data_IF_586159325523
#
_entry.id   IF_586159325523
#
_cell.length_a   1.000
_cell.length_b   1.000
_cell.length_c   1.000
_cell.angle_alpha   90.00
_cell.angle_beta   90.00
_cell.angle_gamma   90.00
#
_symmetry.space_group_name_H-M   'P 1'
#
loop_
_entity.id
_entity.type
_entity.pdbx_description
1 polymer ?
#
# COMPACT_ATOMS: atom_id res chain seq x y z
N UNK A 1 -18.15 -1.83 -22.38
CA UNK A 1 -18.37 -2.32 -20.88
C UNK A 1 -16.88 -1.86 -20.68
N UNK A 2 -15.94 -0.94 -19.81
CA UNK A 2 -14.78 -0.35 -19.48
C UNK A 2 -14.14 -2.16 -19.16
N UNK A 3 -12.85 -2.53 -19.80
CA UNK A 3 -11.99 -3.63 -19.68
C UNK A 3 -11.80 -3.47 -18.05
N UNK A 4 -12.46 -4.76 -17.83
CA UNK A 4 -12.25 -4.93 -15.70
C UNK A 4 -11.01 -5.61 -15.78
N UNK A 5 -10.22 -4.96 -15.12
CA UNK A 5 -8.71 -5.35 -14.85
C UNK A 5 -8.56 -6.03 -13.45
N UNK A 6 -8.50 -7.09 -13.32
CA UNK A 6 -8.31 -8.57 -12.18
C UNK A 6 -7.36 -7.63 -11.27
N UNK A 7 -7.43 -8.21 -10.10
CA UNK A 7 -6.71 -7.85 -8.83
C UNK A 7 -6.30 -9.48 -8.65
N UNK A 8 -4.57 -8.84 -7.85
CA UNK A 8 -4.42 -9.95 -7.23
C UNK A 8 -4.62 -10.38 -6.21
N UNK A 9 -4.82 -9.49 -5.40
CA UNK A 9 -5.44 -9.78 -3.66
C UNK A 9 -7.04 -10.55 -4.32
N UNK A 10 -7.74 -10.69 -4.96
CA UNK A 10 -8.89 -11.62 -4.86
C UNK A 10 -8.73 -12.81 -4.72
N UNK A 11 -7.87 -13.48 -4.66
CA UNK A 11 -7.97 -15.41 -4.64
C UNK A 11 -7.37 -15.28 -3.03
N UNK A 12 -6.93 -14.45 -2.40
CA UNK A 12 -6.82 -13.91 -0.87
C UNK A 12 -8.07 -13.67 -0.42
N UNK A 13 -9.06 -12.79 -0.95
CA UNK A 13 -10.41 -12.26 -0.58
C UNK A 13 -10.79 -13.84 -0.72
N UNK A 14 -11.04 -14.63 -1.86
CA UNK A 14 -11.46 -16.05 -1.74
C UNK A 14 -11.37 -16.96 -1.03
N UNK A 15 -9.69 -16.79 -0.57
CA UNK A 15 -8.93 -18.14 0.61
C UNK A 15 -9.78 -17.33 2.06
N UNK A 16 -10.05 -15.84 1.57
CA UNK A 16 -10.54 -15.89 3.29
C UNK A 16 -11.56 -15.87 4.08
N UNK A 17 -12.55 -15.89 2.56
CA UNK A 17 -14.04 -16.01 2.95
C UNK A 17 -14.78 -18.20 2.79
N UNK A 18 -13.56 -18.51 2.99
CA UNK A 18 -13.60 -19.77 2.87
C UNK A 18 -13.36 -20.71 4.58
N UNK A 19 -12.50 -19.40 5.11
CA UNK A 19 -12.25 -20.04 6.35
C UNK A 19 -12.32 -19.34 7.94
N UNK A 20 -13.19 -17.97 6.92
CA UNK A 20 -12.99 -16.55 8.13
C UNK A 20 -14.68 -15.79 7.79
N UNK A 21 -14.92 -15.98 9.30
CA UNK A 21 -16.37 -15.34 9.36
C UNK A 21 -16.62 -13.92 8.84
N UNK A 22 -15.82 -13.17 8.93
CA UNK A 22 -16.49 -12.01 8.38
C UNK A 22 -14.66 -11.47 7.95
N UNK A 23 -14.64 -11.15 6.69
CA UNK A 23 -13.68 -10.73 5.58
C UNK A 23 -14.18 -8.77 5.69
N UNK A 24 -12.93 -8.34 5.91
CA UNK A 24 -13.35 -6.45 5.73
C UNK A 24 -11.91 -5.92 4.66
N UNK A 25 -12.39 -6.26 3.46
CA UNK A 25 -11.66 -5.20 2.47
C UNK A 25 -11.79 -3.34 2.42
N UNK A 26 -10.40 -3.32 2.96
CA UNK A 26 -10.06 -1.99 3.53
C UNK A 26 -9.12 -1.42 2.66
N UNK A 27 -9.06 0.20 2.41
CA UNK A 27 -8.02 1.01 1.31
C UNK A 27 -8.53 2.24 1.21
N UNK A 28 -7.88 3.00 0.71
CA UNK A 28 -7.61 4.28 -0.35
C UNK A 28 -9.59 4.15 -1.04
N UNK A 29 -9.87 4.97 -0.63
CA UNK A 29 -11.07 5.80 -1.78
C UNK A 29 -10.64 5.59 -2.74
N UNK A 30 -11.52 5.29 -4.06
CA UNK A 30 -11.69 4.43 -5.09
C UNK A 30 -10.48 3.62 -5.86
N UNK A 31 -10.04 3.38 -4.76
CA UNK A 31 -9.09 1.90 -5.06
C UNK A 31 -9.82 0.97 -5.76
N UNK A 32 -11.36 0.98 -5.65
CA UNK A 32 -12.10 -0.79 -6.59
C UNK A 32 -12.34 -1.31 -5.56
N UNK A 33 -12.59 -1.02 -4.25
CA UNK A 33 -13.21 -1.91 -3.17
C UNK A 33 -14.35 -2.40 -3.56
N UNK A 34 -15.57 -2.09 -4.24
CA UNK A 34 -16.88 -2.23 -4.64
C UNK A 34 -16.67 -3.07 -5.31
N UNK A 35 -15.72 -2.98 -6.32
CA UNK A 35 -16.10 -3.42 -7.74
C UNK A 35 -15.51 -5.01 -7.47
N UNK A 36 -14.13 -5.07 -6.55
CA UNK A 36 -13.40 -6.16 -6.28
C UNK A 36 -14.96 -7.13 -5.83
N UNK A 37 -15.30 -6.32 -4.50
CA UNK A 37 -16.29 -7.16 -3.79
C UNK A 37 -17.44 -7.88 -4.67
N UNK A 38 -17.94 -7.22 -6.09
CA UNK A 38 -18.70 -7.51 -6.67
C UNK A 38 -18.17 -8.39 -7.16
N UNK A 39 -17.03 -8.74 -7.94
CA UNK A 39 -16.44 -9.57 -8.21
C UNK A 39 -16.10 -11.21 -7.84
N UNK A 40 -15.66 -11.16 -6.75
CA UNK A 40 -15.67 -11.92 -5.48
C UNK A 40 -16.93 -12.39 -5.40
N UNK A 41 -17.68 -11.79 -5.24
CA UNK A 41 -19.30 -12.12 -4.75
C UNK A 41 -19.72 -13.25 -5.92
N UNK A 42 -19.37 -12.45 -6.83
CA UNK A 42 -19.95 -13.50 -8.31
C UNK A 42 -21.53 -13.67 -8.68
N UNK A 43 -21.62 -15.28 -8.35
CA UNK A 43 -23.09 -15.66 -8.07
C UNK A 43 -23.34 -16.20 -7.16
N UNK A 44 -22.47 -16.20 -6.33
CA UNK A 44 -22.86 -16.73 -4.92
C UNK A 44 -24.07 -15.89 -4.50
N UNK A 45 -25.23 -16.72 -3.60
CA UNK A 45 -26.77 -15.99 -3.50
C UNK A 45 -26.26 -15.10 -2.38
N UNK A 46 -25.64 -13.50 -2.59
CA UNK A 46 -25.66 -12.54 -1.48
C UNK A 46 -26.25 -11.80 -1.79
N UNK A 47 -26.61 -11.02 -0.67
CA UNK A 47 -27.48 -9.63 -0.18
C UNK A 47 -26.29 -8.55 -0.45
N UNK A 48 -26.93 -7.66 -1.00
CA UNK A 48 -25.75 -6.39 -1.02
C UNK A 48 -26.38 -5.23 -0.51
N UNK A 49 -25.73 -4.55 0.29
CA UNK A 49 -26.25 -2.85 1.07
C UNK A 49 -24.79 -2.08 0.64
N UNK A 50 -25.33 -0.68 0.17
CA UNK A 50 -24.36 0.14 -0.04
C UNK A 50 -25.05 1.21 0.80
N UNK A 51 -23.73 1.23 1.98
CA UNK A 51 -24.83 2.40 3.22
C UNK A 51 -24.37 3.59 2.77
N UNK A 52 -23.94 4.09 1.71
CA UNK A 52 -24.24 5.38 0.72
C UNK A 52 -25.63 6.15 0.16
N UNK A 53 -26.03 4.74 0.13
CA UNK A 53 -27.47 5.28 -0.28
C UNK A 53 -28.27 5.61 1.35
N UNK A 54 -29.25 6.35 0.69
CA UNK A 54 -30.03 6.64 2.13
C UNK A 54 -31.10 5.74 2.74
N UNK A 55 -31.48 5.01 1.76
CA UNK A 55 -32.16 3.86 1.99
C UNK A 55 -31.59 2.76 2.81
N UNK A 56 -30.40 2.06 2.54
CA UNK A 56 -29.80 1.23 2.53
C UNK A 56 -29.26 1.23 3.89
N UNK A 57 -28.79 2.70 4.61
CA UNK A 57 -28.55 3.49 6.08
C UNK A 57 -29.34 2.75 6.26
N UNK A 58 -30.67 3.72 6.47
CA UNK A 58 -31.82 3.65 7.41
C UNK A 58 -32.15 2.10 7.22
N UNK A 59 -32.24 1.56 6.76
CA UNK A 59 -32.45 -0.09 7.44
C UNK A 59 -31.04 -0.92 8.09
N UNK A 60 -30.50 -0.30 8.03
CA UNK A 60 -29.12 -0.67 8.74
C UNK A 60 -29.34 0.08 9.89
N UNK A 61 -29.79 1.30 10.69
CA UNK A 61 -30.21 1.84 11.64
C UNK A 61 -31.66 0.77 12.09
N UNK A 62 -32.54 0.78 10.95
CA UNK A 62 -33.62 0.65 11.98
C UNK A 62 -33.46 -1.00 12.09
N UNK A 63 -33.16 -1.37 12.02
CA UNK A 63 -33.48 -3.13 12.27
C UNK A 63 -31.70 -3.73 11.57
N UNK A 64 -30.77 -3.39 12.77
CA UNK A 64 -29.28 -4.34 12.40
C UNK A 64 -29.36 -5.93 12.50
N UNK A 65 -29.78 -6.22 13.24
CA UNK A 65 -30.28 -7.62 13.39
C UNK A 65 -31.14 -7.95 12.24
N UNK A 66 -32.19 -7.54 12.11
CA UNK A 66 -32.58 -8.54 11.20
C UNK A 66 -31.70 -8.47 9.60
N UNK A 67 -31.17 -7.07 9.34
CA UNK A 67 -30.14 -7.21 8.34
C UNK A 67 -29.26 -8.26 8.06
N UNK A 68 -28.36 -7.98 9.09
CA UNK A 68 -27.19 -9.24 9.19
C UNK A 68 -27.85 -10.47 9.19
N UNK A 69 -29.15 -11.04 9.38
CA UNK A 69 -29.59 -12.57 9.38
C UNK A 69 -30.21 -12.63 7.71
N UNK A 70 -30.05 -11.66 6.97
CA UNK A 70 -31.40 -11.78 5.27
C UNK A 70 -30.33 -12.59 4.33
N UNK A 71 -29.24 -12.69 4.71
CA UNK A 71 -28.73 -13.81 3.51
C UNK A 71 -27.27 -15.02 3.90
N UNK A 72 -27.02 -15.80 3.25
CA UNK A 72 -25.89 -16.68 3.08
C UNK A 72 -24.57 -15.89 3.29
N UNK A 73 -24.22 -15.38 2.16
CA UNK A 73 -23.40 -14.17 2.10
C UNK A 73 -24.60 -13.06 2.60
N UNK A 74 -23.13 -11.72 3.17
CA UNK A 74 -23.98 -10.67 3.46
C UNK A 74 -22.80 -9.51 2.72
N UNK A 75 -23.13 -8.68 1.32
CA UNK A 75 -22.08 -7.67 1.32
C UNK A 75 -22.57 -6.30 1.87
N UNK A 76 -21.46 -5.69 2.31
CA UNK A 76 -22.26 -4.31 2.99
C UNK A 76 -20.70 -3.03 2.68
N UNK A 77 -21.09 -2.70 1.77
CA UNK A 77 -20.33 -1.24 1.45
C UNK A 77 -19.74 -0.25 2.22
N UNK A 78 -18.68 0.50 2.48
CA UNK A 78 -19.16 1.25 3.06
C UNK A 78 -19.26 1.17 5.12
N UNK A 79 -19.08 0.65 5.90
CA UNK A 79 -19.43 -0.56 6.72
C UNK A 79 -19.08 0.92 7.62
N UNK A 80 -18.39 1.96 7.50
CA UNK A 80 -18.11 2.68 8.74
C UNK A 80 -19.33 4.09 8.55
N UNK A 81 -20.47 3.77 7.72
CA UNK A 81 -21.67 4.81 7.75
C UNK A 81 -22.23 4.46 8.69
N UNK A 82 -22.88 3.20 9.19
CA UNK A 82 -23.65 2.75 10.32
C UNK A 82 -22.50 1.63 10.93
N UNK A 83 -21.70 2.47 11.76
CA UNK A 83 -20.93 1.41 12.71
C UNK A 83 -21.42 0.40 13.69
N UNK A 84 -22.89 0.59 13.88
CA UNK A 84 -23.15 -0.19 15.17
C UNK A 84 -23.74 -1.84 14.00
N UNK A 85 -23.75 -1.78 12.91
CA UNK A 85 -24.09 -3.20 12.60
C UNK A 85 -22.76 -4.01 13.15
N UNK A 86 -21.86 -3.60 13.09
CA UNK A 86 -20.37 -4.24 13.88
C UNK A 86 -20.81 -5.46 15.06
N UNK A 87 -21.87 -4.85 16.15
CA UNK A 87 -22.22 -5.45 17.37
C UNK A 87 -23.60 -6.37 16.56
N UNK A 88 -24.09 -6.04 15.58
CA UNK A 88 -25.11 -6.78 14.96
C UNK A 88 -24.65 -8.15 14.14
N UNK A 89 -23.43 -8.06 13.79
CA UNK A 89 -22.78 -8.92 12.76
C UNK A 89 -21.82 -9.66 13.88
N UNK A 90 -21.21 -8.96 15.26
CA UNK A 90 -20.91 -10.05 16.06
C UNK A 90 -21.76 -10.87 16.85
N UNK A 91 -22.70 -10.61 17.23
CA UNK A 91 -23.44 -11.25 17.80
C UNK A 91 -24.76 -13.01 17.04
N UNK A 92 -24.44 -12.33 15.46
CA UNK A 92 -24.72 -13.09 14.44
C UNK A 92 -23.73 -14.32 14.42
N UNK A 93 -22.42 -14.01 14.15
CA UNK A 93 -21.11 -14.74 14.32
C UNK A 93 -20.59 -15.42 15.66
N UNK A 94 -21.75 -15.22 16.56
CA UNK A 94 -20.98 -16.15 17.91
C UNK A 94 -22.29 -17.15 17.82
N UNK A 95 -23.54 -16.96 17.05
CA UNK A 95 -24.81 -17.92 17.39
C UNK A 95 -24.16 -18.66 16.02
N UNK A 96 -23.59 -18.30 15.07
CA UNK A 96 -23.82 -19.13 13.36
C UNK A 96 -21.97 -18.65 13.26
N UNK A 97 -21.14 -19.70 14.02
CA UNK A 97 -19.50 -19.37 13.50
C UNK A 97 -19.50 -19.95 11.60
N UNK A 98 -20.12 -20.38 10.65
CA UNK A 98 -19.61 -20.37 9.80
C UNK A 98 -19.17 -19.31 8.63
N UNK A 99 -18.00 -19.98 7.84
CA UNK A 99 -17.22 -18.77 7.27
C UNK A 99 -18.02 -17.91 5.96
N UNK A 100 -17.30 -17.16 5.89
CA UNK A 100 -18.07 -16.72 4.52
C UNK A 100 -19.26 -15.89 4.84
N UNK A 101 -19.76 -15.73 5.50
CA UNK A 101 -20.95 -14.59 5.96
C UNK A 101 -20.74 -13.83 5.52
N UNK A 102 -19.80 -12.60 5.77
CA UNK A 102 -19.73 -11.02 6.03
C UNK A 102 -18.43 -10.52 5.21
N UNK A 103 -19.05 -10.03 3.59
CA UNK A 103 -18.08 -9.30 3.34
C UNK A 103 -18.53 -7.93 3.29
N UNK A 104 -16.85 -7.05 4.28
CA UNK A 104 -17.32 -5.95 4.05
C UNK A 104 -16.94 -5.00 3.84
N UNK A 105 -16.87 -3.63 3.11
CA UNK A 105 -15.63 -2.71 2.47
C UNK A 105 -15.85 -1.51 3.73
N UNK A 106 -14.65 -0.84 3.91
CA UNK A 106 -14.37 0.63 4.59
C UNK A 106 -13.12 1.60 3.30
N UNK A 107 -13.34 2.59 3.65
CA UNK A 107 -12.32 3.38 3.09
C UNK A 107 -11.50 4.17 3.94
N UNK A 108 -11.81 3.85 5.50
CA UNK A 108 -10.99 4.27 6.12
C UNK A 108 -10.77 2.88 7.35
N UNK A 109 -9.09 2.92 8.08
CA UNK A 109 -8.66 2.23 9.53
C UNK A 109 -10.34 2.24 10.53
N UNK A 110 -10.94 1.44 10.18
CA UNK A 110 -12.19 1.15 11.07
C UNK A 110 -11.48 0.59 12.84
N UNK A 111 -9.91 0.71 12.72
CA UNK A 111 -9.52 0.58 14.21
C UNK A 111 -9.65 2.10 14.55
N UNK A 112 -9.27 3.38 14.22
CA UNK A 112 -9.35 4.49 14.33
C UNK A 112 -10.46 4.90 14.67
N UNK A 113 -11.67 3.99 14.54
CA UNK A 113 -13.27 4.35 15.28
C UNK A 113 -13.83 4.04 16.72
N UNK A 114 -14.20 4.95 17.30
CA UNK A 114 -13.81 4.61 18.88
C UNK A 114 -15.14 3.58 18.94
N UNK A 115 -16.43 3.03 18.22
CA UNK A 115 -16.93 2.00 18.39
C UNK A 115 -16.34 0.54 17.76
N UNK A 116 -15.22 0.35 17.00
CA UNK A 116 -14.96 -1.00 15.76
C UNK A 116 -14.05 -1.92 16.82
N UNK A 117 -12.83 -1.33 17.68
CA UNK A 117 -11.93 -2.00 18.40
C UNK A 117 -12.72 -3.45 19.13
N UNK A 118 -13.85 -3.22 19.87
CA UNK A 118 -14.39 -4.39 21.08
C UNK A 118 -15.20 -5.34 19.84
N UNK A 119 -15.60 -4.83 18.43
CA UNK A 119 -16.53 -6.02 17.68
C UNK A 119 -16.01 -7.08 17.40
N UNK A 120 -14.92 -7.20 16.59
CA UNK A 120 -14.67 -8.11 16.18
C UNK A 120 -13.18 -8.76 16.23
N UNK A 121 -12.57 -8.93 17.55
CA UNK A 121 -11.26 -9.28 17.90
C UNK A 121 -11.38 -11.26 17.06
N UNK A 122 -10.65 -11.83 16.54
CA UNK A 122 -10.40 -13.28 16.22
C UNK A 122 -11.40 -13.56 15.74
N UNK A 123 -12.26 -12.66 14.69
CA UNK A 123 -13.53 -13.06 13.92
C UNK A 123 -13.32 -12.78 12.67
N UNK A 124 -12.15 -11.29 12.52
CA UNK A 124 -12.59 -10.73 11.38
C UNK A 124 -10.89 -10.85 10.66
N UNK A 125 -10.89 -10.92 9.57
CA UNK A 125 -9.72 -10.55 8.70
C UNK A 125 -9.81 -9.38 7.70
N UNK A 126 -8.95 -8.36 7.99
CA UNK A 126 -8.76 -7.49 6.97
C UNK A 126 -7.74 -7.67 6.03
N UNK A 127 -8.31 -7.35 4.81
CA UNK A 127 -7.42 -7.28 3.58
C UNK A 127 -7.40 -6.15 2.95
N UNK A 128 -5.93 -5.41 2.84
CA UNK A 128 -5.71 -4.02 2.37
C UNK A 128 -5.85 -3.90 0.90
N UNK A 129 -6.75 -2.95 -0.01
CA UNK A 129 -6.64 -3.18 -1.12
C UNK A 129 -5.61 -1.74 -1.46
N UNK A 130 -4.96 -1.78 -2.81
CA UNK A 130 -4.14 -0.43 -2.73
C UNK A 130 -4.64 -0.09 -3.89
N UNK A 131 -4.49 0.89 -4.51
CA UNK A 131 -4.83 1.04 -6.12
C UNK A 131 -3.56 0.03 -6.81
N UNK A 132 -4.24 -0.08 -8.46
CA UNK A 132 -3.79 -0.75 -8.86
C UNK A 132 -2.40 -0.84 -9.03
N UNK A 133 -1.53 -1.92 -9.11
CA UNK A 133 0.36 -2.39 -9.10
C UNK A 133 0.40 -2.29 -10.97
N UNK A 134 1.83 -2.07 -11.10
CA UNK A 134 2.07 -2.19 -12.45
C UNK A 134 1.68 -3.48 -13.03
N UNK A 135 1.92 -4.51 -12.87
CA UNK A 135 1.28 -5.74 -12.86
C UNK A 135 0.24 -5.94 -13.11
N UNK A 136 -0.71 -5.12 -12.35
CA UNK A 136 -2.56 -5.38 -12.71
C UNK A 136 -2.62 -4.39 -13.77
N UNK A 137 -2.12 -3.80 -14.05
CA UNK A 137 -2.15 -2.55 -15.33
C UNK A 137 -1.55 -2.86 -16.74
N UNK A 138 -0.50 -3.96 -16.36
CA UNK A 138 -0.01 -4.63 -17.78
C UNK A 138 -0.80 -6.16 -17.71
N UNK A 139 -1.21 -6.65 -16.56
CA UNK A 139 -1.53 -8.20 -17.17
C UNK A 139 -0.30 -8.99 -16.95
N UNK A 140 0.31 -8.94 -15.91
CA UNK A 140 2.04 -9.56 -15.62
C UNK A 140 1.90 -9.68 -13.78
N UNK A 141 2.54 -10.52 -13.40
CA UNK A 141 2.21 -11.64 -12.26
C UNK A 141 2.80 -10.94 -11.00
N UNK A 142 3.28 -9.71 -11.02
CA UNK A 142 3.95 -8.86 -9.81
C UNK A 142 4.29 -9.96 -8.31
N UNK A 143 5.81 -11.00 -9.21
CA UNK A 143 5.78 -11.80 -8.03
C UNK A 143 7.03 -11.40 -7.21
N UNK A 144 7.69 -10.86 -7.20
CA UNK A 144 9.19 -10.70 -6.71
C UNK A 144 9.64 -10.08 -6.04
N UNK A 145 8.42 -10.47 -4.79
CA UNK A 145 8.49 -10.82 -3.45
C UNK A 145 8.83 -12.09 -3.25
N UNK A 146 7.84 -13.22 -3.61
CA UNK A 146 8.11 -14.51 -3.88
C UNK A 146 9.27 -14.84 -3.97
N UNK A 147 9.40 -14.34 -5.28
CA UNK A 147 10.92 -14.61 -6.38
C UNK A 147 12.36 -14.20 -5.32
N UNK A 148 12.35 -13.12 -4.95
CA UNK A 148 13.33 -12.77 -4.41
C UNK A 148 13.97 -13.93 -2.96
N UNK A 149 12.58 -14.25 -2.35
CA UNK A 149 13.31 -15.05 -1.23
C UNK A 149 13.39 -16.44 -1.77
N UNK A 150 12.81 -16.87 -2.99
CA UNK A 150 12.72 -18.27 -3.41
C UNK A 150 14.58 -18.35 -4.19
N UNK A 151 14.69 -16.69 -4.97
CA UNK A 151 16.03 -17.62 -5.67
C UNK A 151 17.17 -16.61 -5.55
N UNK A 152 16.31 -15.61 -4.30
CA UNK A 152 17.93 -14.94 -3.58
C UNK A 152 18.71 -14.28 -4.28
N UNK A 153 19.99 -14.08 -4.14
CA UNK A 153 20.96 -13.66 -5.68
C UNK A 153 20.57 -14.27 -7.33
N UNK A 154 20.55 -15.22 -7.49
CA UNK A 154 20.07 -16.23 -8.62
C UNK A 154 18.84 -15.70 -9.36
N UNK A 155 18.25 -14.57 -8.61
CA UNK A 155 17.00 -14.15 -9.26
C UNK A 155 17.70 -13.41 -10.94
N UNK A 156 16.81 -13.50 -11.70
CA UNK A 156 17.45 -12.61 -12.88
C UNK A 156 16.10 -12.27 -13.62
N UNK A 157 16.21 -10.94 -14.28
CA UNK A 157 15.36 -10.01 -15.16
C UNK A 157 16.06 -9.36 -16.44
N UNK A 158 15.48 -9.50 -17.34
CA UNK A 158 15.75 -7.96 -18.45
C UNK A 158 15.06 -7.84 -19.02
N UNK A 159 14.90 -6.31 -19.37
CA UNK A 159 14.32 -5.31 -19.49
C UNK A 159 14.27 -4.66 -20.76
N UNK A 160 12.88 -3.94 -21.33
CA UNK A 160 13.24 -2.94 -22.49
C UNK A 160 12.59 -2.01 -21.77
N UNK A 161 12.15 -1.55 -20.36
CA UNK A 161 11.27 -0.27 -19.66
C UNK A 161 11.72 0.34 -19.85
N UNK A 162 12.03 1.71 -20.73
CA UNK A 162 13.11 2.76 -19.86
C UNK A 162 12.65 3.80 -18.92
N UNK A 163 14.07 4.79 -18.54
CA UNK A 163 13.24 5.46 -18.07
C UNK A 163 12.35 6.50 -18.03
N UNK A 164 12.07 6.66 -18.98
CA UNK A 164 10.89 7.12 -19.72
C UNK A 164 9.46 6.98 -19.15
N UNK A 165 9.89 5.50 -19.49
CA UNK A 165 8.11 4.45 -19.28
C UNK A 165 8.31 4.78 -17.53
N UNK A 166 9.06 4.65 -16.98
CA UNK A 166 9.06 4.72 -15.32
C UNK A 166 8.92 6.00 -14.99
N UNK A 167 9.31 7.47 -15.68
CA UNK A 167 8.38 8.77 -15.08
C UNK A 167 7.20 8.45 -15.69
N UNK A 168 6.51 7.76 -16.70
CA UNK A 168 5.10 7.84 -17.18
C UNK A 168 4.39 7.46 -16.07
N UNK A 169 4.90 6.23 -15.97
CA UNK A 169 4.29 5.37 -14.81
C UNK A 169 4.43 5.30 -13.38
N UNK A 170 5.22 6.10 -13.22
CA UNK A 170 5.35 7.45 -11.73
C UNK A 170 3.93 8.51 -11.90
N UNK A 171 3.70 9.29 -12.92
CA UNK A 171 3.06 10.54 -12.83
C UNK A 171 1.13 10.02 -13.32
N UNK A 172 1.78 8.50 -13.83
CA UNK A 172 0.25 7.65 -14.13
C UNK A 172 -0.41 7.61 -12.25
N UNK A 173 0.12 6.96 -12.03
CA UNK A 173 -0.50 6.05 -10.31
C UNK A 173 -1.19 5.15 -10.73
N UNK A 174 -1.83 4.28 -9.96
CA UNK A 174 -2.60 3.02 -9.60
C UNK A 174 -3.75 3.50 -9.60
N UNK A 175 -4.67 4.44 -8.94
CA UNK A 175 -5.73 5.11 -9.11
C UNK A 175 -6.67 4.47 -10.45
N UNK A 176 -7.95 3.76 -10.03
CA UNK A 176 -8.56 2.86 -11.51
C UNK A 176 -8.98 4.67 -12.21
N UNK A 177 -9.54 5.47 -11.29
CA UNK A 177 -10.00 6.74 -12.11
C UNK A 177 -8.97 7.71 -12.74
N UNK A 178 -7.53 7.29 -11.61
CA UNK A 178 -6.59 8.10 -12.89
C UNK A 178 -6.16 7.37 -14.23
N UNK A 179 -5.91 6.43 -13.77
CA UNK A 179 -5.46 5.53 -14.76
C UNK A 179 -6.33 5.45 -16.46
N UNK A 180 -7.87 5.39 -16.33
CA UNK A 180 -8.27 5.51 -17.12
C UNK A 180 -8.65 7.17 -18.07
N UNK A 181 -7.94 7.73 -17.26
CA UNK A 181 -7.65 9.21 -18.17
C UNK A 181 -6.08 9.36 -18.84
N UNK A 182 -6.54 9.14 -20.23
CA UNK A 182 -5.45 9.31 -20.98
C UNK A 182 -4.48 10.72 -21.33
N UNK A 183 -5.45 11.71 -20.97
CA UNK A 183 -5.03 13.07 -21.13
C UNK A 183 -4.59 13.47 -19.59
N UNK A 184 -3.39 13.69 -19.53
CA UNK A 184 -2.75 14.32 -18.59
C UNK A 184 -3.14 15.50 -17.95
N UNK A 185 -3.80 16.33 -18.16
CA UNK A 185 -4.35 17.89 -18.12
C UNK A 185 -5.43 17.03 -17.07
N UNK A 186 -6.40 16.25 -17.78
CA UNK A 186 -7.62 15.48 -17.07
C UNK A 186 -7.30 14.78 -16.20
N UNK A 187 -5.98 14.00 -16.01
CA UNK A 187 -5.66 13.46 -14.84
C UNK A 187 -5.42 14.26 -13.48
N UNK A 188 -4.52 15.05 -13.99
CA UNK A 188 -4.19 16.06 -12.69
C UNK A 188 -5.52 17.02 -12.22
N UNK A 189 -6.56 16.98 -13.21
CA UNK A 189 -7.68 17.49 -12.34
C UNK A 189 -8.28 16.23 -11.50
N UNK A 190 -8.47 15.37 -11.87
CA UNK A 190 -8.29 14.59 -11.11
C UNK A 190 -7.81 14.56 -9.99
N UNK A 191 -6.84 14.15 -9.88
CA UNK A 191 -6.08 14.30 -8.34
C UNK A 191 -6.45 15.62 -7.91
N UNK A 192 -6.30 16.78 -8.11
CA UNK A 192 -6.70 17.78 -6.93
C UNK A 192 -8.25 17.94 -6.58
N UNK A 193 -9.02 17.25 -7.23
CA UNK A 193 -10.61 17.19 -7.04
C UNK A 193 -10.21 15.89 -6.08
N UNK A 194 -9.98 14.59 -6.19
CA UNK A 194 -9.22 14.06 -5.07
C UNK A 194 -8.83 14.13 -3.81
N UNK A 195 -8.16 14.55 -3.88
CA UNK A 195 -7.59 15.35 -2.70
C UNK A 195 -8.06 16.30 -1.78
N UNK A 196 -9.07 17.47 -3.06
CA UNK A 196 -9.85 17.99 -2.21
C UNK A 196 -10.87 17.60 -1.49
N UNK A 197 -11.66 16.35 -1.98
CA UNK A 197 -12.63 15.63 -1.40
C UNK A 197 -11.99 15.24 -0.12
N UNK A 198 -10.93 13.93 -0.53
CA UNK A 198 -10.59 13.89 1.16
C UNK A 198 -10.37 14.37 2.21
N UNK A 199 -9.65 16.03 1.68
CA UNK A 199 -9.62 16.74 2.99
C UNK A 199 -10.75 17.36 3.63
N UNK A 200 -11.75 17.63 2.73
CA UNK A 200 -13.56 18.33 2.70
C UNK A 200 -14.44 17.27 3.24
N UNK A 201 -14.05 15.93 3.20
CA UNK A 201 -14.96 14.84 3.73
C UNK A 201 -14.45 13.98 4.36
N UNK A 202 -13.40 13.32 4.37
CA UNK A 202 -12.91 11.79 5.17
C UNK A 202 -12.04 12.31 6.18
N UNK A 203 -11.21 13.16 6.34
CA UNK A 203 -10.33 14.29 7.52
C UNK A 203 -11.31 15.09 7.97
N UNK A 204 -12.12 14.99 8.04
CA UNK A 204 -13.40 16.17 8.88
C UNK A 204 -14.15 15.08 9.59
N UNK A 205 -14.06 13.80 9.17
CA UNK A 205 -14.79 12.58 9.97
C UNK A 205 -14.22 12.24 11.12
N UNK A 206 -12.79 12.47 11.04
CA UNK A 206 -11.82 11.24 11.37
C UNK A 206 -11.19 12.13 13.00
N UNK A 207 -11.23 13.68 12.48
CA UNK A 207 -10.53 14.49 13.68
C UNK A 207 -11.03 15.77 13.10
N UNK A 208 -10.93 16.39 14.19
CA UNK A 208 -11.33 17.96 14.51
C UNK A 208 -10.43 19.17 13.82
N UNK A 209 -9.91 18.96 12.71
CA UNK A 209 -9.06 19.58 11.88
C UNK A 209 -9.72 20.98 11.54
N UNK A 210 -9.45 22.03 12.29
CA UNK A 210 -9.96 23.49 11.81
C UNK A 210 -9.10 24.14 11.14
N UNK A 211 -8.14 23.68 10.46
CA UNK A 211 -7.26 24.01 9.80
C UNK A 211 -6.58 23.28 8.28
N UNK A 212 -7.68 23.96 7.05
CA UNK A 212 -7.43 22.89 5.74
C UNK A 212 -6.43 23.27 4.92
N UNK A 213 -5.88 24.66 5.01
CA UNK A 213 -4.86 25.53 4.60
C UNK A 213 -3.38 24.54 5.48
N UNK A 214 -3.29 25.07 6.32
CA UNK A 214 -2.02 23.32 6.80
C UNK A 214 -1.97 22.34 6.41
N UNK A 215 -3.02 21.98 6.26
CA UNK A 215 -3.50 20.39 6.01
C UNK A 215 -2.90 20.29 4.65
N UNK A 216 -3.42 20.80 3.64
CA UNK A 216 -2.53 20.92 2.27
C UNK A 216 -1.16 21.35 2.11
N UNK A 217 -0.87 22.00 3.26
CA UNK A 217 0.66 22.73 2.76
C UNK A 217 1.48 21.14 3.20
N UNK A 218 0.58 20.89 4.28
CA UNK A 218 1.59 19.46 4.78
C UNK A 218 2.30 18.33 4.25
N UNK A 219 0.50 18.07 3.12
CA UNK A 219 0.60 17.13 2.00
C UNK A 219 1.60 17.43 0.76
N UNK A 220 1.55 18.67 0.60
CA UNK A 220 2.44 19.41 -0.67
C UNK A 220 3.81 19.45 0.26
N UNK A 221 4.51 19.39 1.55
CA UNK A 221 5.50 19.27 2.15
C UNK A 221 5.98 17.72 2.20
N UNK A 222 5.37 16.43 2.22
CA UNK A 222 5.25 15.47 2.25
C UNK A 222 5.86 14.73 0.54
N UNK A 223 4.77 15.13 -0.26
CA UNK A 223 5.00 14.86 -1.41
C UNK A 223 6.39 15.46 -1.64
N UNK A 224 7.15 16.68 -1.34
CA UNK A 224 8.40 17.39 -1.88
C UNK A 224 9.60 16.15 -0.99
N UNK A 225 8.99 15.83 -0.05
CA UNK A 225 9.55 15.12 0.76
C UNK A 225 9.63 13.32 1.07
N UNK A 226 9.11 12.95 -0.06
CA UNK A 226 8.75 11.61 -0.05
C UNK A 226 10.00 10.94 0.08
N UNK A 227 9.99 9.53 0.69
CA UNK A 227 10.85 8.97 1.23
C UNK A 227 12.13 9.21 2.07
N UNK A 228 12.00 10.52 2.58
CA UNK A 228 12.46 11.46 3.80
C UNK A 228 12.13 10.76 4.99
N UNK A 229 13.02 10.56 5.99
CA UNK A 229 12.38 10.13 7.13
C UNK A 229 12.05 11.68 7.93
N UNK A 230 10.95 11.53 8.61
CA UNK A 230 10.51 12.97 8.58
C UNK A 230 11.01 12.87 10.07
N UNK A 231 11.46 14.07 10.24
CA UNK A 231 11.43 14.65 11.80
C UNK A 231 10.59 15.64 11.97
N UNK A 232 10.20 15.40 13.14
CA UNK A 232 8.81 15.83 13.48
C UNK A 232 9.86 17.61 13.89
N UNK A 233 10.83 17.59 14.33
CA UNK A 233 10.68 19.19 14.31
C UNK A 233 11.23 20.26 12.76
N UNK A 234 11.41 19.17 11.86
CA UNK A 234 11.59 20.34 10.79
C UNK A 234 9.99 20.25 10.03
N UNK A 235 9.02 19.50 10.43
CA UNK A 235 7.59 19.94 9.92
C UNK A 235 7.26 21.03 10.67
N UNK A 236 7.80 20.95 12.09
CA UNK A 236 7.17 22.31 12.97
C UNK A 236 8.10 23.88 12.74
N UNK A 237 9.13 23.85 11.98
CA UNK A 237 9.77 25.20 11.98
C UNK A 237 8.59 25.13 10.09
N UNK A 238 8.77 24.14 9.50
CA UNK A 238 8.42 24.66 8.02
C UNK A 238 6.44 25.04 8.67
N UNK A 239 5.62 24.26 9.15
CA UNK A 239 4.13 24.50 9.13
C UNK A 239 3.87 25.61 10.01
N UNK A 240 4.33 26.02 11.01
CA UNK A 240 4.49 26.67 12.36
C UNK A 240 3.09 25.66 13.00
N UNK A 241 3.02 24.73 13.02
CA UNK A 241 2.05 23.53 13.65
C UNK A 241 2.90 22.83 15.49
N UNK A 242 2.33 23.00 16.05
CA UNK A 242 2.81 21.72 17.50
C UNK A 242 2.88 20.54 16.60
N UNK A 243 4.34 19.74 17.48
CA UNK A 243 4.30 18.14 16.94
C UNK A 243 2.85 17.39 17.83
N UNK A 244 2.05 17.53 18.55
CA UNK A 244 0.74 17.06 18.59
C UNK A 244 -0.13 17.19 17.83
N UNK A 245 -0.53 18.05 16.95
CA UNK A 245 -1.38 18.44 15.76
C UNK A 245 -0.45 18.13 14.24
N UNK A 246 0.63 18.33 14.12
CA UNK A 246 1.63 17.45 13.17
C UNK A 246 1.12 15.87 13.13
N UNK A 247 0.94 15.08 14.95
CA UNK A 247 1.44 13.95 14.72
C UNK A 247 -0.46 13.40 14.41
N UNK A 248 -1.28 14.57 14.66
CA UNK A 248 -2.58 13.45 14.55
C UNK A 248 -3.06 14.09 12.69
N UNK A 249 -2.51 15.18 12.30
CA UNK A 249 -2.36 15.12 11.25
C UNK A 249 -1.67 13.85 9.78
N UNK A 250 -1.06 13.66 10.86
CA UNK A 250 -0.24 12.41 9.77
C UNK A 250 -0.80 11.43 10.13
N UNK A 251 -1.42 10.99 11.33
CA UNK A 251 -1.90 9.68 11.64
C UNK A 251 -3.63 9.92 10.76
N UNK A 252 -4.14 11.18 10.82
CA UNK A 252 -5.80 10.92 9.83
C UNK A 252 -4.96 11.04 8.15
N UNK A 253 -3.71 11.31 7.94
CA UNK A 253 -3.74 10.93 6.45
C UNK A 253 -3.53 9.62 5.96
N UNK A 254 -2.59 9.05 7.02
CA UNK A 254 -2.67 7.66 7.29
C UNK A 254 -4.39 6.51 7.27
N UNK A 255 -5.29 7.17 8.31
CA UNK A 255 -6.40 5.97 8.39
C UNK A 255 -6.91 6.32 6.97
N UNK A 256 -7.06 7.85 6.40
CA UNK A 256 -7.81 7.99 4.94
C UNK A 256 -6.76 7.14 3.72
N UNK A 257 -5.80 6.23 3.99
CA UNK A 257 -4.79 5.90 3.26
C UNK A 257 -4.97 6.75 1.67
N UNK A 258 -4.33 7.94 2.25
CA UNK A 258 -3.51 8.94 1.45
C UNK A 258 -1.78 8.50 1.72
N UNK A 259 -1.29 8.37 2.86
CA UNK A 259 -0.01 7.91 2.92
C UNK A 259 0.17 6.40 3.64
N UNK A 260 1.26 5.99 4.10
CA UNK A 260 2.02 4.52 4.78
C UNK A 260 3.26 5.40 5.53
N UNK A 261 3.19 4.30 6.36
CA UNK A 261 4.88 5.02 7.20
C UNK A 261 5.24 3.11 6.83
N UNK A 262 6.75 3.61 6.61
CA UNK A 262 7.61 2.42 6.64
C UNK A 262 8.27 1.69 7.53
N UNK A 263 8.28 1.74 8.51
CA UNK A 263 9.46 1.31 9.75
C UNK A 263 10.51 1.51 9.61
N UNK A 264 11.38 1.49 10.66
CA UNK A 264 12.61 1.46 10.72
C UNK A 264 12.76 0.16 11.06
N UNK A 265 13.77 -0.84 10.31
CA UNK A 265 14.40 -2.23 10.76
C UNK A 265 15.41 -2.04 11.92
N UNK A 266 15.56 -2.43 12.69
CA UNK A 266 16.33 -3.06 13.92
C UNK A 266 16.23 -4.47 14.28
N UNK A 267 17.45 -5.20 14.83
CA UNK A 267 17.55 -6.64 15.26
C UNK A 267 16.64 -6.30 17.01
N UNK A 268 16.97 -5.35 17.42
CA UNK A 268 16.41 -5.29 18.73
C UNK A 268 15.01 -4.54 18.50
N UNK A 269 13.85 -5.55 19.06
CA UNK A 269 12.28 -5.33 18.63
C UNK A 269 12.29 -3.64 19.22
N UNK A 270 12.84 -3.50 20.54
CA UNK A 270 12.70 -2.13 21.48
C UNK A 270 13.15 -1.22 20.64
N UNK A 271 14.29 -1.15 19.90
CA UNK A 271 14.44 -0.20 18.81
C UNK A 271 13.88 -0.36 18.20
N UNK A 272 13.32 -0.93 17.21
CA UNK A 272 12.35 -0.91 15.77
C UNK A 272 10.78 -0.55 16.33
N UNK A 273 10.46 -0.52 17.36
CA UNK A 273 9.19 -0.37 17.92
C UNK A 273 9.35 1.71 17.64
N UNK A 274 10.37 1.91 17.76
CA UNK A 274 10.86 3.49 18.55
C UNK A 274 11.58 3.93 17.15
N UNK A 275 11.62 3.80 16.04
CA UNK A 275 12.41 4.00 14.99
C UNK A 275 11.83 5.22 14.30
N UNK A 276 11.96 5.95 13.95
CA UNK A 276 11.42 6.94 13.13
C UNK A 276 11.22 6.15 11.36
N UNK A 277 9.90 6.55 11.20
CA UNK A 277 9.64 5.63 10.01
C UNK A 277 9.71 6.96 8.70
N UNK A 278 10.07 6.36 7.31
CA UNK A 278 9.85 6.77 6.38
C UNK A 278 8.14 7.12 5.80
N UNK A 279 7.78 7.94 5.00
CA UNK A 279 6.41 8.39 5.13
C UNK A 279 6.95 8.25 3.11
N UNK A 280 5.52 7.56 2.77
CA UNK A 280 5.29 6.88 1.34
C UNK A 280 3.68 7.70 0.75
N UNK A 281 3.56 7.89 -0.30
CA UNK A 281 2.06 7.54 -0.56
C UNK A 281 1.72 6.71 -1.31
N UNK A 282 0.56 6.40 -0.94
CA UNK A 282 -0.27 4.97 -1.43
C UNK A 282 -0.06 5.10 -2.80
N UNK A 283 -0.41 6.07 -3.73
CA UNK A 283 -0.04 6.16 -4.82
C UNK A 283 0.73 7.62 -5.44
N UNK A 284 1.54 6.83 -6.27
CA UNK A 284 2.67 7.66 -6.89
C UNK A 284 2.01 8.84 -7.46
N UNK A 285 0.82 8.81 -8.38
CA UNK A 285 0.75 10.12 -9.25
C UNK A 285 0.01 11.08 -8.48
N UNK A 286 -0.50 11.04 -7.28
CA UNK A 286 -0.95 11.59 -5.73
C UNK A 286 0.05 12.69 -6.02
N UNK A 287 1.61 12.06 -5.17
CA UNK A 287 2.95 12.47 -4.77
C UNK A 287 3.08 13.61 -6.18
N UNK A 288 3.00 13.05 -7.46
CA UNK A 288 3.39 13.69 -8.77
C UNK A 288 3.14 15.02 -8.50
N UNK A 289 1.67 14.87 -8.38
CA UNK A 289 0.51 15.81 -8.65
C UNK A 289 0.97 17.18 -7.48
N UNK A 290 0.90 16.76 -6.50
CA UNK A 290 1.08 17.68 -5.12
C UNK A 290 2.63 18.59 -5.37
N UNK A 291 3.10 18.07 -6.34
CA UNK A 291 4.59 18.54 -6.14
C UNK A 291 4.42 19.49 -8.16
N UNK A 292 3.14 19.59 -8.25
CA UNK A 292 3.52 19.78 -9.80
C UNK A 292 4.17 19.60 -11.22
N UNK A 293 4.80 18.20 -10.85
CA UNK A 293 5.06 17.18 -11.79
C UNK A 293 4.79 16.68 -13.14
N UNK A 294 5.79 16.78 -13.84
CA UNK A 294 4.53 15.64 -15.34
C UNK A 294 6.30 14.75 -15.68
N UNK A 295 5.40 13.79 -16.41
CA UNK A 295 6.61 12.91 -16.75
C UNK A 295 7.59 13.25 -17.86
N UNK A 296 7.53 14.48 -18.31
CA UNK A 296 8.48 15.40 -19.09
C UNK A 296 9.34 16.22 -18.08
N UNK A 297 8.87 16.54 -16.78
CA UNK A 297 9.51 17.39 -15.97
C UNK A 297 11.13 16.46 -15.19
N UNK A 298 10.12 15.28 -14.98
CA UNK A 298 10.83 14.04 -13.95
C UNK A 298 12.01 13.91 -15.11
N UNK A 299 12.52 13.99 -16.29
CA UNK A 299 13.49 13.47 -16.92
C UNK A 299 14.38 14.76 -16.90
N UNK A 300 14.68 15.68 -16.50
CA UNK A 300 15.38 17.05 -16.60
C UNK A 300 16.30 16.88 -15.78
N UNK A 301 17.64 17.82 -15.71
CA UNK A 301 18.15 17.31 -14.71
C UNK A 301 18.00 18.17 -13.08
N UNK A 302 17.70 17.61 -12.08
CA UNK A 302 18.03 17.89 -10.87
C UNK A 302 16.60 17.52 -10.47
N UNK A 303 15.63 17.28 -10.98
CA UNK A 303 14.25 17.06 -10.98
C UNK A 303 14.21 15.53 -9.80
N UNK A 304 13.37 16.06 -9.31
CA UNK A 304 12.72 14.73 -8.03
C UNK A 304 12.33 13.11 -8.30
N UNK A 305 12.93 13.05 -9.38
CA UNK A 305 12.89 11.50 -10.05
C UNK A 305 13.02 10.56 -9.18
N UNK A 306 14.41 10.65 -8.47
CA UNK A 306 15.16 9.45 -7.44
C UNK A 306 14.30 9.71 -6.51
N UNK A 307 13.58 10.77 -5.27
CA UNK A 307 12.81 10.26 -4.36
C UNK A 307 11.28 9.25 -4.83
N UNK A 308 11.00 9.75 -6.08
CA UNK A 308 9.44 9.31 -6.77
C UNK A 308 9.83 8.00 -6.85
N UNK A 309 10.41 7.56 -7.62
CA UNK A 309 10.99 6.49 -8.01
C UNK A 309 11.27 5.44 -6.52
N UNK A 310 12.16 5.85 -5.83
CA UNK A 310 11.95 5.22 -4.41
C UNK A 310 10.52 5.09 -3.88
N UNK A 311 9.73 6.20 -3.82
CA UNK A 311 8.43 6.24 -3.30
C UNK A 311 7.59 4.66 -3.83
N UNK A 312 7.64 5.08 -5.16
CA UNK A 312 7.14 4.45 -6.72
C UNK A 312 7.23 2.53 -5.51
N UNK A 313 8.66 2.11 -5.98
CA UNK A 313 9.23 1.19 -5.32
C UNK A 313 9.07 0.46 -4.32
N UNK A 314 9.00 1.35 -3.32
CA UNK A 314 8.64 0.99 -1.79
C UNK A 314 6.60 0.88 -1.76
N UNK A 315 5.63 1.65 -2.79
CA UNK A 315 4.70 1.30 -2.84
C UNK A 315 4.20 -0.02 -3.61
N UNK A 316 4.89 -0.41 -4.38
CA UNK A 316 4.85 -1.28 -5.45
C UNK A 316 5.54 -2.88 -4.71
N UNK A 317 6.20 -2.75 -3.60
CA UNK A 317 6.50 -4.01 -2.53
C UNK A 317 5.16 -4.04 -2.09
N UNK A 318 4.81 -2.69 -0.90
CA UNK A 318 3.89 -2.73 -0.33
C UNK A 318 2.37 -3.32 -0.90
N UNK A 319 2.11 -3.55 -1.86
CA UNK A 319 1.08 -3.95 -2.79
C UNK A 319 1.48 -5.30 -2.96
N UNK A 320 2.72 -5.61 -3.04
CA UNK A 320 2.74 -7.19 -2.86
C UNK A 320 2.45 -8.08 -2.19
N UNK A 321 2.79 -7.61 -0.87
CA UNK A 321 2.53 -8.11 0.24
C UNK A 321 1.33 -8.17 0.86
N UNK A 322 0.66 -8.19 -0.19
CA UNK A 322 -1.04 -8.14 0.37
C UNK A 322 -1.23 -9.66 -0.63
N UNK A 323 -0.96 -9.98 -1.62
CA UNK A 323 -1.19 -11.60 -2.20
C UNK A 323 0.21 -12.36 -2.18
N UNK A 324 1.46 -11.60 -1.56
CA UNK A 324 2.21 -12.98 -1.55
C UNK A 324 2.40 -13.94 -0.74
N UNK A 325 2.87 -15.51 -1.07
CA UNK A 325 2.47 -16.48 -0.16
C UNK A 325 3.74 -16.50 0.89
N UNK A 326 4.52 -15.33 1.18
CA UNK A 326 5.40 -15.47 1.68
C UNK A 326 4.81 -14.29 3.01
N UNK A 327 4.96 -14.56 4.16
CA UNK A 327 4.77 -13.73 5.88
C UNK A 327 5.76 -12.58 5.62
N UNK A 328 5.83 -11.52 4.70
CA UNK A 328 7.06 -10.65 4.79
C UNK A 328 6.50 -9.34 5.29
N UNK A 329 7.24 -8.80 6.30
CA UNK A 329 7.33 -7.08 6.64
C UNK A 329 8.40 -6.07 6.04
N UNK A 330 7.69 -5.14 5.52
CA UNK A 330 8.72 -4.35 4.85
C UNK A 330 8.78 -3.04 5.97
N UNK A 331 10.52 -2.80 6.58
CA UNK A 331 10.79 -1.92 7.10
C UNK A 331 12.32 -0.91 5.84
N UNK A 332 12.64 0.07 6.16
CA UNK A 332 13.56 0.31 5.79
C UNK A 332 14.92 0.42 6.79
N UNK A 333 16.08 0.58 6.90
CA UNK A 333 17.33 0.68 7.77
C UNK A 333 17.91 2.20 7.44
N UNK A 334 18.64 2.09 8.60
CA UNK A 334 19.30 3.19 8.29
C UNK A 334 20.11 3.08 10.08
N UNK A 335 21.30 3.08 9.80
CA UNK A 335 22.45 3.51 11.47
C UNK A 335 22.98 4.51 11.66
N UNK A 336 23.34 4.41 12.62
CA UNK A 336 24.40 5.83 12.77
C UNK A 336 25.42 6.22 12.40
N UNK A 337 25.90 5.55 11.50
CA UNK A 337 27.06 5.96 10.68
C UNK A 337 26.77 6.48 9.08
N UNK A 338 24.78 6.13 9.06
CA UNK A 338 24.70 7.15 7.86
C UNK A 338 24.28 5.95 7.01
N UNK A 339 24.37 4.69 7.03
CA UNK A 339 24.02 3.87 6.03
C UNK A 339 22.79 3.66 5.87
N UNK A 340 22.27 3.56 4.45
CA UNK A 340 20.76 3.57 4.59
C UNK A 340 20.67 1.90 3.82
N UNK A 341 19.32 1.56 3.85
CA UNK A 341 18.92 0.52 2.64
C UNK A 341 17.54 1.11 2.46
N UNK A 342 16.82 1.80 1.12
CA UNK A 342 15.29 1.95 1.50
C UNK A 342 14.51 0.84 1.54
N UNK A 343 14.22 -0.16 1.40
CA UNK A 343 13.84 -1.39 1.76
C UNK A 343 14.09 -2.45 2.60
N UNK A 344 13.56 -3.18 3.22
CA UNK A 344 14.33 -4.83 4.13
C UNK A 344 12.68 -5.35 4.23
N UNK A 345 12.64 -6.39 3.35
CA UNK A 345 12.07 -7.25 3.43
C UNK A 345 12.44 -8.68 4.96
N UNK A 346 11.62 -8.72 5.47
CA UNK A 346 12.21 -9.70 6.50
C UNK A 346 10.71 -10.67 6.95
N UNK A 347 10.98 -12.26 6.38
CA UNK A 347 10.16 -13.13 6.76
C UNK A 347 10.10 -13.68 8.36
N UNK A 348 8.89 -14.08 8.53
CA UNK A 348 8.98 -14.83 9.93
C UNK A 348 9.86 -15.57 10.85
N UNK A 349 10.94 -16.10 9.86
CA UNK A 349 11.63 -16.78 10.56
C UNK A 349 13.09 -15.90 10.72
N UNK A 350 13.35 -14.72 10.54
CA UNK A 350 14.36 -13.56 10.48
C UNK A 350 14.80 -13.32 9.42
N UNK A 351 15.10 -13.93 8.25
CA UNK A 351 15.34 -13.93 7.09
C UNK A 351 15.10 -12.76 6.13
N UNK A 352 16.35 -11.92 5.87
CA UNK A 352 15.66 -10.75 5.25
C UNK A 352 16.33 -10.46 3.33
N UNK A 353 15.58 -9.35 2.83
CA UNK A 353 16.20 -9.09 1.62
C UNK A 353 16.59 -7.70 1.70
N UNK A 354 17.43 -7.38 1.35
CA UNK A 354 17.69 -5.72 1.24
C UNK A 354 17.63 -5.54 -0.13
N UNK A 355 16.63 -3.79 -0.46
CA UNK A 355 16.46 -3.42 -1.64
C UNK A 355 17.38 -2.16 -1.56
N UNK A 356 17.90 -1.80 -2.42
CA UNK A 356 17.97 -0.35 -2.87
C UNK A 356 17.70 0.47 -3.73
N UNK A 357 17.41 1.60 -4.28
CA UNK A 357 16.69 1.84 -5.39
C UNK A 357 17.54 3.16 -5.92
N UNK A 358 17.76 3.16 -7.27
CA UNK A 358 18.68 3.72 -8.45
C UNK A 358 18.43 4.31 -8.97
N UNK A 359 18.17 5.50 -9.69
CA UNK A 359 17.57 6.16 -10.62
C UNK A 359 18.14 6.64 -11.52
N UNK A 360 19.76 6.17 -12.03
CA UNK A 360 20.20 5.97 -12.88
C UNK A 360 20.40 4.35 -13.69
N UNK A 361 20.89 4.63 -14.65
CA UNK A 361 20.88 3.58 -15.67
C UNK A 361 21.99 2.76 -15.58
N UNK A 362 23.19 3.09 -14.71
CA UNK A 362 23.74 2.35 -14.07
C UNK A 362 24.69 2.52 -12.64
N UNK A 363 24.82 0.90 -12.33
CA UNK A 363 25.51 0.95 -11.02
C UNK A 363 26.69 0.75 -10.96
N UNK A 364 27.25 0.90 -9.61
CA UNK A 364 28.43 0.44 -9.24
C UNK A 364 28.56 -0.34 -7.79
N UNK A 365 29.79 -0.48 -6.98
CA UNK A 365 30.04 -0.87 -6.12
C UNK A 365 29.58 0.17 -5.12
N UNK A 366 29.81 1.38 -5.13
CA UNK A 366 29.35 2.26 -3.90
C UNK A 366 28.00 2.10 -3.77
N UNK A 367 27.01 1.79 -4.98
CA UNK A 367 25.59 1.67 -4.62
C UNK A 367 24.98 0.15 -4.10
N UNK A 368 26.38 -0.62 -3.41
CA UNK A 368 25.73 -1.29 -2.43
C UNK A 368 26.39 -1.41 -1.19
N UNK A 369 26.77 -0.13 -0.76
CA UNK A 369 27.45 -0.07 0.63
C UNK A 369 26.46 -0.62 1.77
N UNK A 370 25.40 0.45 1.30
CA UNK A 370 23.83 -0.09 3.04
C UNK A 370 24.12 -1.59 2.73
N UNK A 371 23.61 -2.06 1.51
CA UNK A 371 23.15 -3.60 1.28
C UNK A 371 24.36 -4.74 1.93
N UNK A 372 25.99 -4.11 2.33
CA UNK A 372 27.00 -4.85 2.55
C UNK A 372 26.60 -4.56 3.79
N UNK A 373 26.36 -3.41 4.76
CA UNK A 373 26.83 -3.21 5.72
C UNK A 373 25.72 -4.08 6.54
N UNK A 374 24.48 -3.97 5.64
CA UNK A 374 23.07 -4.72 6.34
C UNK A 374 23.17 -6.55 6.49
N UNK A 375 24.22 -6.55 5.51
CA UNK A 375 24.61 -8.17 5.17
C UNK A 375 25.71 -8.68 6.04
N UNK A 376 26.31 -8.06 6.68
CA UNK A 376 27.55 -7.62 8.07
C UNK A 376 27.01 -7.88 9.45
N UNK A 377 25.65 -7.22 8.83
CA UNK A 377 24.60 -7.06 10.42
C UNK A 377 23.64 -7.91 10.53
N UNK A 378 23.13 -8.99 9.63
CA UNK A 378 22.56 -10.27 9.25
C UNK A 378 23.13 -11.28 9.55
N UNK A 379 24.26 -11.28 8.98
CA UNK A 379 25.48 -12.48 8.79
C UNK A 379 24.33 -13.57 7.96
N UNK A 380 24.05 -14.86 8.62
CA UNK A 380 23.71 -15.88 7.53
C UNK A 380 21.54 -16.14 7.35
N UNK A 381 21.03 -15.12 8.19
CA UNK A 381 19.66 -14.65 7.87
C UNK A 381 19.66 -13.78 6.94
N UNK A 382 20.99 -12.95 6.09
CA UNK A 382 20.68 -11.94 4.50
C UNK A 382 20.90 -12.89 3.66
N UNK A 383 19.58 -13.24 2.81
CA UNK A 383 19.17 -13.62 1.74
C UNK A 383 19.90 -12.96 0.66
N UNK A 384 19.65 -11.94 -0.03
CA UNK A 384 20.44 -10.93 -0.85
C UNK A 384 20.06 -9.66 -0.77
N UNK A 385 20.98 -8.76 -1.08
CA UNK A 385 21.12 -7.31 -1.45
C UNK A 385 20.29 -7.27 -3.04
N UNK A 386 19.57 -6.37 -3.42
CA UNK A 386 18.96 -6.01 -4.80
C UNK A 386 19.09 -4.59 -4.82
N UNK A 387 19.96 -4.12 -5.70
CA UNK A 387 20.06 -2.57 -6.22
C UNK A 387 18.65 -2.54 -7.49
N UNK A 388 17.59 -2.13 -7.20
CA UNK A 388 16.46 -1.66 -8.41
C UNK A 388 17.02 -0.45 -8.72
N UNK A 389 17.38 -0.35 -9.94
CA UNK A 389 17.82 0.48 -11.05
C UNK A 389 16.86 1.02 -12.34
N UNK A 390 17.24 1.51 -13.36
CA UNK A 390 16.66 2.05 -14.63
C UNK A 390 17.17 1.57 -15.51
N UNK A 391 18.21 0.85 -15.44
CA UNK A 391 18.87 0.05 -16.52
C UNK A 391 18.04 -1.41 -17.23
N UNK A 392 18.83 -1.71 -17.89
CA UNK A 392 17.82 -3.21 -18.71
C UNK A 392 18.51 -4.67 -18.28
N UNK A 393 19.67 -4.73 -17.44
CA UNK A 393 19.72 -6.45 -17.60
C UNK A 393 20.30 -6.37 -15.66
N UNK A 394 20.33 -7.54 -15.91
CA UNK A 394 20.97 -8.38 -14.45
C UNK A 394 22.56 -8.49 -14.18
N UNK A 395 22.91 -7.44 -13.57
CA UNK A 395 24.13 -7.30 -13.13
C UNK A 395 24.74 -8.05 -11.70
N UNK A 396 25.70 -8.82 -11.34
CA UNK A 396 26.46 -9.40 -10.24
C UNK A 396 27.67 -8.18 -9.70
N UNK A 397 27.29 -7.91 -8.05
CA UNK A 397 27.69 -7.62 -7.47
C UNK A 397 28.63 -8.32 -5.94
N UNK A 398 28.50 -9.37 -6.08
CA UNK A 398 29.39 -10.54 -5.31
C UNK A 398 28.26 -11.73 -4.63
N UNK A 399 28.33 -12.17 -4.04
CA UNK A 399 27.95 -13.77 -3.96
C UNK A 399 25.91 -13.70 -3.63
N UNK A 400 26.42 -12.76 -3.00
CA UNK A 400 24.33 -12.04 -2.46
C UNK A 400 24.03 -10.77 -3.08
N UNK A 401 24.53 -10.09 -4.07
CA UNK A 401 24.16 -8.80 -4.62
C UNK A 401 24.15 -8.74 -5.87
N UNK A 402 22.72 -8.61 -6.23
CA UNK A 402 22.68 -8.38 -7.62
C UNK A 402 21.82 -6.82 -7.91
N UNK A 403 21.96 -5.97 -9.25
CA UNK A 403 21.22 -4.95 -9.83
C UNK A 403 20.27 -5.93 -10.95
N UNK A 404 19.06 -5.52 -10.71
CA UNK A 404 18.19 -6.01 -11.37
C UNK A 404 17.21 -4.63 -11.69
N UNK A 405 16.84 -4.38 -13.02
CA UNK A 405 15.50 -3.63 -13.65
C UNK A 405 14.65 -3.26 -12.63
N UNK A 406 14.04 -1.97 -12.59
CA UNK A 406 13.05 -2.14 -11.49
C UNK A 406 11.53 -2.44 -11.82
N UNK A 407 11.20 -2.88 -13.19
CA UNK A 407 10.70 -3.82 -13.92
C UNK A 407 10.53 -4.79 -13.31
N UNK A 408 11.44 -5.48 -12.64
CA UNK A 408 11.66 -7.07 -11.92
C UNK A 408 10.13 -7.22 -11.12
N UNK A 409 9.92 -6.17 -10.26
CA UNK A 409 8.87 -5.93 -9.06
C UNK A 409 7.49 -6.65 -9.90
N UNK A 410 7.46 -6.27 -11.36
CA UNK A 410 6.00 -6.69 -11.74
C UNK A 410 6.24 -7.58 -13.29
N UNK A 411 7.26 -7.96 -13.56
CA UNK A 411 7.35 -8.87 -14.96
C UNK A 411 8.04 -10.23 -14.39
N UNK A 412 8.64 -10.33 -13.09
CA UNK A 412 8.77 -11.32 -12.23
C UNK A 412 7.50 -11.87 -11.97
N UNK A 413 7.74 -13.35 -12.48
CA UNK A 413 6.08 -14.35 -11.81
C UNK A 413 6.71 -14.66 -10.46
N UNK A 414 5.74 -14.98 -9.41
CA UNK A 414 5.74 -15.90 -8.54
C UNK A 414 6.45 -17.35 -8.78
N UNK A 415 7.74 -18.04 -7.60
CA UNK A 415 7.81 -18.84 -8.09
C UNK A 415 6.15 -20.59 -8.22
N UNK A 416 6.61 -21.32 -9.26
CA UNK A 416 5.69 -22.14 -9.26
C UNK A 416 5.55 -23.37 -8.17
N UNK A 417 4.99 -23.13 -6.67
CA UNK A 417 5.05 -24.35 -5.66
C UNK A 417 4.55 -25.25 -6.39
N UNK A 418 5.47 -26.17 -6.85
CA UNK A 418 4.95 -27.79 -6.83
C UNK A 418 5.33 -28.04 -5.32
N UNK A 419 4.21 -27.83 -4.79
CA UNK A 419 3.79 -29.04 -3.36
C UNK A 419 3.37 -30.41 -3.59
N UNK A 420 4.64 -31.02 -3.32
CA UNK A 420 4.18 -32.57 -3.21
C UNK A 420 3.05 -32.89 -2.86
N UNK A 421 1.83 -33.33 -3.32
CA UNK A 421 0.99 -33.55 -2.28
C UNK A 421 0.99 -34.62 -1.25
#
# INVERSE_FOLDING_TARGET
VPHLIPRHVAAQVDAALADTRVVLISGARQAGKSTLVRVVAGDRLAERYDLDRAQDRAAATTDPVGLVDSAELLVIDEIQRAPELLLAIKAAVDEDPRPGRYLLTGSSRLFGMVAAPDALPGRMETIELWPFSQGELDGKPDGFVDAVFTFGPDLRHESDVSRADYAARIVRGGLPEATARTDPRRRQRFFDAYIQALIDRDVRQLSDIQHKGELRKLIRLLAARSTTIIAANSLESALGLSRPTIARYLQALEEIFLVKRIPGWSRNLGTRATAAAKLIFVDSGIAANEIATDAWALLRPHAPFGPLLESFVLSELSRQLTWSEQFVDLYHYRDRSQYEVDAVLENRSGQAVGVEVKAASTVGPDDFRGLRRLADRLGDDFIAGIVLYTGTSTLPFGDRLRALPVSALWQVPAPTTDRPH
#
